data_IF_370968095868
#
_entry.id   IF_370968095868
#
_cell.length_a   1.000
_cell.length_b   1.000
_cell.length_c   1.000
_cell.angle_alpha   90.00
_cell.angle_beta   90.00
_cell.angle_gamma   90.00
#
_symmetry.space_group_name_H-M   'P 1'
#
loop_
_entity.id
_entity.type
_entity.pdbx_description
1 polymer ?
#
# COMPACT_ATOMS: atom_id res chain seq x y z
N UNK A 1 32.05 1.67 -9.67
CA UNK A 1 32.40 2.89 -8.99
C UNK A 1 30.87 3.15 -8.75
N UNK A 2 31.61 3.20 -7.36
CA UNK A 2 29.93 3.87 -6.73
C UNK A 2 29.20 5.60 -6.23
N UNK A 3 28.46 5.48 -6.06
CA UNK A 3 27.78 7.09 -5.88
C UNK A 3 28.89 7.39 -4.95
N UNK A 4 29.09 8.91 -5.02
CA UNK A 4 29.90 9.72 -3.67
C UNK A 4 29.27 9.61 -2.51
N UNK A 5 29.67 9.05 -1.49
CA UNK A 5 29.03 8.91 -0.47
C UNK A 5 28.49 10.07 0.10
N UNK A 6 29.08 11.07 0.02
CA UNK A 6 28.90 12.46 0.94
C UNK A 6 27.50 12.80 0.30
N UNK A 7 26.96 13.04 -1.03
CA UNK A 7 26.11 13.19 -1.39
C UNK A 7 24.82 11.75 -1.65
N UNK A 8 25.71 10.65 -1.38
CA UNK A 8 24.42 9.94 -1.14
C UNK A 8 24.37 9.83 0.57
N UNK A 9 25.00 10.24 1.35
CA UNK A 9 24.82 10.60 2.53
C UNK A 9 23.43 11.84 2.69
N UNK A 10 23.64 12.66 2.08
CA UNK A 10 22.49 14.19 1.89
C UNK A 10 21.22 13.44 1.43
N UNK A 11 21.36 12.59 0.29
CA UNK A 11 19.74 11.96 -0.34
C UNK A 11 19.44 11.21 0.55
N UNK A 12 19.63 10.34 1.45
CA UNK A 12 19.78 9.43 2.08
C UNK A 12 19.20 10.12 3.63
N UNK A 13 19.91 10.94 3.56
CA UNK A 13 18.96 12.37 4.82
C UNK A 13 18.01 12.82 5.03
N UNK A 14 17.76 13.47 3.53
CA UNK A 14 16.38 13.84 3.36
C UNK A 14 15.47 13.12 3.04
N UNK A 15 15.80 11.92 2.56
CA UNK A 15 14.81 11.13 2.62
C UNK A 15 13.97 10.45 3.86
N UNK A 16 15.54 10.51 5.21
CA UNK A 16 14.85 10.18 6.17
C UNK A 16 14.44 11.57 7.11
N UNK A 17 14.44 12.37 6.75
CA UNK A 17 13.54 13.61 7.69
C UNK A 17 12.57 13.59 6.93
N UNK A 18 12.29 13.41 5.44
CA UNK A 18 10.96 13.66 4.86
C UNK A 18 9.55 12.22 5.20
N UNK A 19 10.33 11.34 5.48
CA UNK A 19 9.65 10.08 6.04
C UNK A 19 9.18 10.31 7.25
N UNK A 20 10.22 10.74 8.17
CA UNK A 20 9.55 10.98 9.82
C UNK A 20 8.04 12.25 9.86
N UNK A 21 8.67 13.47 8.84
CA UNK A 21 7.66 14.39 8.82
C UNK A 21 5.80 13.25 8.03
N UNK A 22 6.06 12.36 7.12
CA UNK A 22 5.18 12.00 6.51
C UNK A 22 4.47 11.10 7.54
N UNK A 23 5.60 10.35 8.23
CA UNK A 23 4.83 9.24 9.55
C UNK A 23 3.86 10.04 10.87
N UNK A 24 4.41 11.45 10.67
CA UNK A 24 3.83 12.57 12.05
C UNK A 24 2.17 12.90 11.16
N UNK A 25 2.17 13.13 10.00
CA UNK A 25 1.01 13.83 8.95
C UNK A 25 -0.03 12.30 9.27
N UNK A 26 0.48 11.38 8.79
CA UNK A 26 -0.36 10.43 8.67
C UNK A 26 -0.76 10.01 10.24
N UNK A 27 -0.28 10.02 11.22
CA UNK A 27 -0.60 9.87 12.00
C UNK A 27 -1.74 10.47 12.78
N UNK A 28 -1.91 11.68 12.11
CA UNK A 28 -2.99 13.20 12.82
C UNK A 28 -3.93 12.86 12.29
N UNK A 29 -3.42 12.72 10.53
CA UNK A 29 -4.78 12.85 9.97
C UNK A 29 -5.56 11.27 9.23
N UNK A 30 -4.27 10.57 8.83
CA UNK A 30 -4.43 8.87 8.13
C UNK A 30 -4.07 9.32 6.76
N UNK A 31 -4.53 7.84 6.12
CA UNK A 31 -3.63 7.96 4.63
C UNK A 31 -4.14 8.53 3.56
N UNK A 32 -5.48 8.68 3.67
CA UNK A 32 -6.55 9.33 2.59
C UNK A 32 -6.63 10.95 2.74
N UNK A 33 -6.14 11.26 3.54
CA UNK A 33 -5.98 13.42 3.67
C UNK A 33 -4.84 13.85 2.85
N UNK A 34 -5.69 15.00 2.49
CA UNK A 34 -4.96 15.78 1.41
C UNK A 34 -3.37 16.09 1.76
N UNK A 35 -3.48 15.99 2.76
CA UNK A 35 -2.12 16.44 3.98
C UNK A 35 -1.37 15.75 3.55
N UNK A 36 -1.21 13.97 3.82
CA UNK A 36 -0.75 13.22 4.33
C UNK A 36 -0.72 12.49 2.32
N UNK A 37 -1.55 12.96 1.97
CA UNK A 37 -1.00 13.08 0.00
C UNK A 37 0.30 13.61 -0.68
N UNK A 38 0.31 14.86 0.31
CA UNK A 38 0.75 15.82 -0.15
C UNK A 38 2.47 15.37 0.39
N UNK A 39 2.63 14.65 1.39
CA UNK A 39 3.67 14.61 2.20
C UNK A 39 3.91 13.16 1.67
N UNK A 40 3.39 11.82 1.39
CA UNK A 40 3.72 10.72 0.86
C UNK A 40 4.49 10.99 -1.04
N UNK A 41 3.83 12.27 -1.52
CA UNK A 41 4.24 12.54 -2.77
C UNK A 41 5.43 13.18 -2.42
N UNK A 42 5.54 14.07 -1.74
CA UNK A 42 7.16 14.98 -1.57
C UNK A 42 8.20 13.69 -0.96
N UNK A 43 7.66 12.87 -0.20
CA UNK A 43 8.34 11.26 0.10
C UNK A 43 9.23 10.63 -1.19
N UNK A 44 8.27 10.48 -2.14
CA UNK A 44 8.04 9.94 -3.29
C UNK A 44 9.58 10.29 -4.42
N UNK A 45 9.07 11.97 -4.65
CA UNK A 45 10.15 12.34 -5.27
C UNK A 45 11.36 12.94 -4.91
N UNK A 46 12.00 12.66 -3.48
CA UNK A 46 12.61 12.38 -2.87
C UNK A 46 13.82 10.92 -2.98
N UNK A 47 12.53 10.27 -3.00
CA UNK A 47 13.08 8.42 -3.70
C UNK A 47 13.37 7.93 -4.76
N UNK A 48 12.89 8.51 -5.80
CA UNK A 48 12.80 8.42 -7.08
C UNK A 48 14.03 8.29 -7.65
N UNK A 49 14.66 9.70 -7.78
CA UNK A 49 16.22 9.67 -8.16
C UNK A 49 17.20 8.84 -7.35
N UNK A 50 16.94 8.25 -6.49
CA UNK A 50 17.66 7.15 -6.09
C UNK A 50 17.88 5.41 -6.98
N UNK A 51 18.65 5.48 -7.31
CA UNK A 51 19.13 4.47 -7.91
C UNK A 51 19.90 3.43 -7.26
N UNK A 52 18.76 2.48 -7.05
CA UNK A 52 19.40 1.26 -6.43
C UNK A 52 19.86 0.28 -7.29
N UNK A 53 20.74 -0.56 -6.23
CA UNK A 53 21.11 -2.12 -6.90
C UNK A 53 20.24 -2.55 -7.38
N UNK A 54 20.37 -3.15 -8.72
CA UNK A 54 19.04 -4.61 -8.68
C UNK A 54 18.37 -5.47 -8.05
N UNK A 55 19.69 -6.17 -7.44
CA UNK A 55 19.38 -7.00 -6.39
C UNK A 55 18.25 -6.41 -5.32
N UNK A 56 18.48 -4.92 -4.96
CA UNK A 56 17.55 -4.73 -3.81
C UNK A 56 16.64 -4.09 -3.79
N UNK A 57 16.62 -3.50 -5.75
CA UNK A 57 15.53 -3.40 -6.14
C UNK A 57 14.13 -4.14 -6.38
N UNK A 58 14.67 -5.65 -7.23
CA UNK A 58 14.22 -6.24 -6.70
C UNK A 58 13.15 -7.21 -5.74
N UNK A 59 13.79 -7.29 -4.78
CA UNK A 59 13.68 -7.66 -3.53
C UNK A 59 12.58 -6.52 -2.95
N UNK A 60 12.20 -5.37 -3.11
CA UNK A 60 11.35 -4.60 -2.92
C UNK A 60 10.09 -4.24 -3.58
N UNK A 61 10.57 -5.03 -4.99
CA UNK A 61 9.57 -4.82 -6.14
C UNK A 61 8.66 -6.45 -5.37
N UNK A 62 9.17 -7.15 -5.09
CA UNK A 62 8.87 -8.88 -5.04
C UNK A 62 8.17 -8.67 -3.46
N UNK A 63 8.75 -7.20 -2.16
CA UNK A 63 7.58 -7.45 -1.49
C UNK A 63 6.63 -6.62 -1.92
N UNK A 64 5.94 -5.84 -2.89
CA UNK A 64 4.63 -5.36 -2.92
C UNK A 64 3.73 -6.35 -3.83
N UNK A 65 4.46 -7.21 -5.04
CA UNK A 65 3.55 -7.89 -5.41
C UNK A 65 3.39 -8.81 -4.36
N UNK A 66 4.03 -9.23 -3.31
CA UNK A 66 4.02 -10.34 -3.00
C UNK A 66 2.50 -10.21 -1.74
N UNK A 67 2.22 -8.48 -1.33
CA UNK A 67 1.07 -7.52 -0.63
C UNK A 67 0.20 -7.86 -1.51
N UNK A 68 0.33 -7.51 -2.65
CA UNK A 68 -0.84 -7.39 -3.48
C UNK A 68 -1.52 -9.16 -3.76
N UNK A 69 -0.57 -10.00 -3.74
CA UNK A 69 -0.87 -11.37 -4.25
C UNK A 69 -1.73 -11.97 -2.72
N UNK A 70 -1.18 -11.54 -1.86
CA UNK A 70 -1.87 -11.83 -0.34
C UNK A 70 -3.40 -11.62 0.03
N UNK A 71 -3.61 -9.95 -0.81
CA UNK A 71 -4.96 -9.74 -0.74
C UNK A 71 -6.09 -10.07 -1.86
N UNK A 72 -5.22 -10.52 -2.92
CA UNK A 72 -6.27 -11.13 -4.26
C UNK A 72 -6.62 -12.93 -3.43
N UNK A 73 -5.78 -13.31 -2.52
CA UNK A 73 -5.85 -14.55 -1.88
C UNK A 73 -6.89 -14.80 -1.09
N UNK A 74 -6.91 -13.30 -0.21
CA UNK A 74 -8.00 -13.10 0.82
C UNK A 74 -9.53 -12.99 0.31
N UNK A 75 -9.30 -12.04 -0.89
CA UNK A 75 -10.15 -11.74 -1.74
C UNK A 75 -11.29 -13.05 -2.69
N UNK A 76 -10.22 -13.44 -2.61
CA UNK A 76 -11.29 -15.09 -3.59
C UNK A 76 -11.22 -15.86 -2.35
N UNK A 77 -10.95 -15.78 -1.29
CA UNK A 77 -11.13 -16.66 -0.39
C UNK A 77 -12.74 -16.49 0.51
N UNK A 78 -12.87 -14.96 0.63
CA UNK A 78 -14.30 -14.52 1.19
C UNK A 78 -15.09 -14.80 -0.59
N UNK A 79 -14.77 -14.12 -1.89
CA UNK A 79 -15.71 -14.56 -2.68
C UNK A 79 -16.44 -16.10 -2.59
N UNK A 80 -15.03 -17.07 -3.07
CA UNK A 80 -15.72 -18.15 -2.41
C UNK A 80 -16.77 -18.85 -0.97
N UNK A 81 -16.46 -18.01 0.00
CA UNK A 81 -17.35 -18.38 1.33
C UNK A 81 -19.29 -17.89 1.09
N UNK A 82 -18.92 -16.25 0.11
CA UNK A 82 -19.98 -15.97 -0.06
C UNK A 82 -20.87 -16.71 -1.15
N UNK A 83 -20.22 -17.03 -2.59
CA UNK A 83 -20.61 -17.24 -3.47
C UNK A 83 -21.04 -18.87 -3.60
N UNK A 84 -20.17 -19.61 -3.00
CA UNK A 84 -20.04 -21.11 -2.70
C UNK A 84 -21.19 -21.50 -1.61
N UNK A 85 -20.55 -21.50 -0.20
CA UNK A 85 -20.83 -21.65 0.65
C UNK A 85 -22.15 -21.15 1.14
N UNK A 86 -21.97 -19.64 1.42
CA UNK A 86 -23.45 -19.08 1.65
C UNK A 86 -24.46 -19.26 0.51
N UNK A 87 -24.45 -19.56 -0.51
CA UNK A 87 -25.01 -19.95 -2.07
C UNK A 87 -25.19 -17.93 -2.59
N UNK A 88 -24.84 -16.85 -2.34
CA UNK A 88 -25.03 -15.89 -2.54
C UNK A 88 -25.10 -15.74 -3.89
N UNK A 89 -25.95 -14.84 -4.74
CA UNK A 89 -25.12 -14.66 -6.29
C UNK A 89 -24.22 -13.83 -6.60
N UNK A 90 -23.28 -14.63 -7.23
CA UNK A 90 -21.84 -13.77 -7.89
C UNK A 90 -22.14 -12.08 -8.25
N UNK A 91 -23.34 -12.23 -8.92
CA UNK A 91 -23.33 -10.61 -9.17
C UNK A 91 -23.70 -9.79 -8.29
N UNK A 92 -24.41 -10.11 -7.04
CA UNK A 92 -24.57 -9.21 -5.70
C UNK A 92 -23.60 -8.94 -4.86
N UNK A 93 -22.50 -10.01 -4.89
CA UNK A 93 -20.95 -9.98 -3.82
C UNK A 93 -20.40 -9.29 -4.95
N UNK A 94 -20.25 -8.88 -6.33
CA UNK A 94 -19.28 -8.21 -7.01
C UNK A 94 -20.22 -6.86 -6.88
N UNK A 95 -20.98 -6.46 -6.59
CA UNK A 95 -21.78 -5.34 -6.33
C UNK A 95 -21.69 -4.85 -4.47
N UNK A 96 -21.95 -5.56 -4.11
CA UNK A 96 -21.82 -5.19 -2.63
C UNK A 96 -20.46 -5.37 -2.06
N UNK A 97 -19.92 -6.36 -2.44
CA UNK A 97 -18.50 -6.09 -1.53
C UNK A 97 -17.51 -5.28 -1.91
N UNK A 98 -17.24 -4.96 -3.25
CA UNK A 98 -16.43 -3.23 -2.89
C UNK A 98 -16.82 -2.36 -2.27
N UNK A 99 -15.70 -1.58 -1.75
CA UNK A 99 -15.75 -0.79 -0.92
C UNK A 99 -16.08 -1.03 0.92
N UNK A 100 -16.67 -2.11 0.83
CA UNK A 100 -17.26 -2.58 1.65
C UNK A 100 -15.79 -3.79 2.28
N UNK A 101 -14.83 -3.90 2.05
CA UNK A 101 -13.52 -4.91 2.03
C UNK A 101 -13.01 -4.77 3.51
N UNK A 102 -13.46 -4.07 4.36
CA UNK A 102 -13.05 -3.64 5.82
C UNK A 102 -13.63 -3.81 6.47
N UNK A 103 -14.97 -3.54 6.35
CA UNK A 103 -16.42 -3.84 7.13
C UNK A 103 -16.82 -4.63 7.47
N UNK A 104 -16.41 -5.58 8.69
CA UNK A 104 -17.09 -6.87 9.03
C UNK A 104 -18.60 -7.06 9.29
N UNK A 105 -19.18 -5.90 9.03
CA UNK A 105 -20.61 -6.14 9.46
C UNK A 105 -21.55 -5.75 7.97
N UNK A 106 -21.04 -5.39 6.99
CA UNK A 106 -21.51 -5.26 5.55
C UNK A 106 -22.61 -6.50 5.04
N UNK A 107 -22.31 -7.74 5.68
CA UNK A 107 -23.11 -8.78 5.27
C UNK A 107 -24.27 -9.52 6.52
N UNK A 108 -23.92 -8.21 7.68
CA UNK A 108 -25.31 -9.03 8.82
C UNK A 108 -26.60 -8.65 7.93
N UNK A 109 -26.75 -7.76 7.50
CA UNK A 109 -28.39 -7.45 6.62
C UNK A 109 -28.42 -8.24 5.81
N UNK A 110 -27.66 -9.27 5.26
CA UNK A 110 -28.26 -9.80 3.37
C UNK A 110 -28.87 -11.29 4.22
#
# INVERSE_FOLDING_TARGET
>A
SGPDPVVAAQRFGAVKDQLIDTLKVLKKHGRGHKDSIGAMQALADLFMPIKLVPKQFDVLVERVRGALDRLRQQERAIMQLCVRDARMPRADFLRLFPSNETDQTWSGDL
#
